data_IF_274065911866
#
_entry.id   IF_274065911866
#
_cell.length_a   1.000
_cell.length_b   1.000
_cell.length_c   1.000
_cell.angle_alpha   90.00
_cell.angle_beta   90.00
_cell.angle_gamma   90.00
#
_symmetry.space_group_name_H-M   'P 1'
#
loop_
_entity.id
_entity.type
_entity.pdbx_description
1 polymer ?
#
# COMPACT_ATOMS: atom_id res chain seq x y z
N UNK A 1 9.48 -4.34 37.05
CA UNK A 1 8.69 -5.35 37.38
C UNK A 1 9.79 -6.99 37.33
N UNK A 2 9.50 -7.55 38.44
CA UNK A 2 10.02 -8.98 38.79
C UNK A 2 11.64 -8.37 38.97
N UNK A 3 12.44 -7.17 39.54
CA UNK A 3 13.39 -7.31 39.49
C UNK A 3 14.24 -6.56 38.68
N UNK A 4 13.34 -6.53 37.26
CA UNK A 4 14.04 -5.98 35.76
C UNK A 4 13.49 -4.41 35.62
N UNK A 5 14.43 -3.85 35.37
CA UNK A 5 14.30 -2.42 34.57
C UNK A 5 13.13 -2.18 33.12
N UNK A 6 12.34 -1.75 33.34
CA UNK A 6 11.73 -1.94 31.70
C UNK A 6 11.69 -0.28 31.36
N UNK A 7 12.34 0.16 30.40
CA UNK A 7 12.09 1.75 29.88
C UNK A 7 11.08 1.85 29.29
N UNK A 8 10.20 2.79 29.40
CA UNK A 8 9.12 2.92 28.14
C UNK A 8 9.08 4.35 27.56
N UNK A 9 9.52 4.24 26.13
CA UNK A 9 9.43 5.60 25.51
C UNK A 9 8.35 5.63 24.69
N UNK A 10 7.71 6.78 24.80
CA UNK A 10 6.80 7.01 23.71
C UNK A 10 7.40 7.25 22.09
N UNK A 11 6.90 6.63 21.30
CA UNK A 11 7.36 6.38 19.94
C UNK A 11 6.31 6.32 18.98
N UNK A 12 5.51 7.41 18.19
CA UNK A 12 4.45 7.30 17.46
C UNK A 12 5.50 6.35 16.21
N UNK A 13 4.03 5.95 15.79
CA UNK A 13 4.99 5.08 14.16
C UNK A 13 3.79 4.46 13.75
N UNK A 14 4.06 3.46 13.63
CA UNK A 14 2.47 2.04 12.66
C UNK A 14 1.22 2.68 13.40
N UNK A 15 1.12 3.10 14.84
CA UNK A 15 -0.07 3.76 15.87
C UNK A 15 0.28 5.33 16.24
N UNK A 16 -0.47 6.37 16.58
CA UNK A 16 0.25 7.57 17.52
C UNK A 16 0.42 6.76 18.79
N UNK A 17 -0.17 5.97 19.47
CA UNK A 17 0.11 5.22 20.82
C UNK A 17 1.29 3.94 20.86
N UNK A 18 2.03 4.05 20.06
CA UNK A 18 3.31 3.09 20.48
C UNK A 18 4.17 3.48 21.18
N UNK A 19 4.50 2.48 21.84
CA UNK A 19 5.34 2.87 23.24
C UNK A 19 6.64 1.62 22.83
N UNK A 20 7.97 2.31 22.55
CA UNK A 20 9.65 1.26 22.73
C UNK A 20 9.63 1.15 24.03
N UNK A 21 10.00 -0.20 24.34
CA UNK A 21 10.17 -0.76 25.89
C UNK A 21 11.60 -0.97 25.60
N UNK A 22 12.62 -1.24 26.63
CA UNK A 22 13.86 -1.40 26.79
C UNK A 22 13.82 -1.51 27.45
N UNK A 23 14.93 -2.91 28.16
CA UNK A 23 15.09 -3.54 29.55
C UNK A 23 17.09 -3.80 29.01
N UNK A 24 17.17 -2.69 29.92
CA UNK A 24 19.18 -2.47 29.91
C UNK A 24 19.73 -3.60 30.01
N UNK A 25 19.48 -4.20 30.88
CA UNK A 25 20.34 -5.16 31.89
C UNK A 25 20.61 -6.51 30.98
N UNK A 26 20.04 -7.02 29.80
CA UNK A 26 19.62 -7.62 28.70
C UNK A 26 20.27 -6.79 26.94
N UNK A 27 20.12 -5.50 27.16
CA UNK A 27 20.49 -4.79 26.12
C UNK A 27 19.49 -5.57 24.73
N UNK A 28 18.09 -5.35 25.27
CA UNK A 28 17.00 -5.83 24.46
C UNK A 28 16.10 -4.33 24.10
N UNK A 29 15.57 -4.32 23.05
CA UNK A 29 14.63 -3.23 22.75
C UNK A 29 13.88 -4.33 21.87
N UNK A 30 12.32 -3.47 22.37
CA UNK A 30 11.06 -4.13 21.74
C UNK A 30 10.78 -2.65 20.93
N UNK A 31 10.87 -3.22 19.86
CA UNK A 31 10.42 -1.20 19.23
C UNK A 31 8.36 -1.52 19.06
N UNK A 32 8.09 -2.24 19.92
CA UNK A 32 6.59 -2.88 18.96
C UNK A 32 6.85 -3.03 17.35
N UNK A 33 5.91 -2.59 17.29
CA UNK A 33 5.03 -2.58 15.18
C UNK A 33 5.50 -1.38 14.42
N UNK A 34 6.95 -0.35 15.17
CA UNK A 34 7.76 0.36 14.59
C UNK A 34 8.81 -0.09 13.88
N UNK A 35 9.30 -1.54 13.76
CA UNK A 35 9.82 -2.20 13.15
C UNK A 35 9.80 -3.95 13.18
N UNK A 36 9.41 -4.15 11.29
CA UNK A 36 9.28 -5.44 11.11
C UNK A 36 9.57 -6.17 10.26
N UNK A 37 9.74 -7.71 9.83
CA UNK A 37 10.42 -7.71 8.14
C UNK A 37 9.55 -7.27 6.69
N UNK A 38 9.12 -6.08 7.14
CA UNK A 38 8.87 -5.91 4.98
C UNK A 38 8.56 -4.46 5.25
N UNK A 39 8.38 -4.05 4.25
CA UNK A 39 8.29 -2.02 3.98
C UNK A 39 6.91 -1.93 5.01
N UNK A 40 7.37 -0.81 5.57
CA UNK A 40 6.32 -0.09 6.53
C UNK A 40 5.40 -0.16 5.88
N UNK A 41 4.17 -0.55 6.62
CA UNK A 41 2.60 0.01 6.13
C UNK A 41 2.44 1.35 6.27
N UNK A 42 3.21 2.51 5.56
CA UNK A 42 2.77 3.72 6.02
C UNK A 42 1.06 4.38 6.02
N UNK A 43 0.58 3.45 4.84
CA UNK A 43 -1.15 3.63 4.75
C UNK A 43 -1.88 2.45 4.75
N UNK A 44 -2.74 1.97 5.43
CA UNK A 44 -3.42 0.80 5.16
C UNK A 44 -4.61 0.89 4.61
N UNK A 45 -5.06 0.12 3.71
CA UNK A 45 -5.85 -0.04 2.52
C UNK A 45 -7.23 -0.30 3.26
N UNK A 46 -7.32 -0.76 4.16
CA UNK A 46 -8.39 -0.43 5.04
C UNK A 46 -8.86 1.08 5.66
N UNK A 47 -8.41 2.12 5.39
CA UNK A 47 -8.71 3.37 5.95
C UNK A 47 -8.47 3.19 7.47
N UNK A 48 -7.40 4.49 7.42
CA UNK A 48 -7.31 5.02 8.78
C UNK A 48 -6.93 6.53 8.36
N UNK A 49 -6.72 7.15 9.61
CA UNK A 49 -6.08 8.44 9.66
C UNK A 49 -4.27 7.76 9.46
N UNK A 50 -3.53 8.98 8.60
CA UNK A 50 -2.35 9.48 8.04
C UNK A 50 -1.39 9.18 9.42
N UNK A 51 -0.47 8.27 8.91
CA UNK A 51 0.51 7.76 10.19
C UNK A 51 1.14 8.77 10.49
N UNK A 52 2.12 8.98 11.35
CA UNK A 52 3.10 10.04 11.62
C UNK A 52 4.55 9.04 11.34
N UNK A 53 4.71 9.26 10.06
CA UNK A 53 5.65 8.82 9.18
C UNK A 53 7.20 9.39 9.30
N UNK A 54 7.72 10.28 9.85
CA UNK A 54 8.99 10.98 9.93
C UNK A 54 8.72 10.99 11.35
N UNK A 55 8.18 10.64 12.32
CA UNK A 55 8.13 10.24 13.76
C UNK A 55 8.59 8.55 13.66
N UNK A 56 7.96 7.78 12.75
CA UNK A 56 8.48 6.55 13.21
C UNK A 56 9.42 6.47 12.12
N UNK A 57 9.93 7.36 11.13
CA UNK A 57 11.22 7.10 10.53
C UNK A 57 12.05 7.97 12.05
N UNK A 58 12.20 8.60 12.65
CA UNK A 58 13.13 9.08 13.89
C UNK A 58 12.91 7.97 14.84
N UNK A 59 11.97 7.49 15.21
CA UNK A 59 12.17 6.01 16.06
C UNK A 59 12.86 5.39 15.89
N UNK A 60 13.71 5.29 14.63
CA UNK A 60 14.51 4.04 14.33
C UNK A 60 16.14 4.68 14.61
N UNK A 61 16.17 5.94 14.51
CA UNK A 61 17.44 6.57 14.69
C UNK A 61 17.20 6.52 16.56
N UNK A 62 15.56 6.27 17.10
CA UNK A 62 16.05 6.14 18.78
C UNK A 62 16.46 4.74 18.98
N UNK A 63 16.66 4.09 18.53
CA UNK A 63 16.39 2.30 18.79
C UNK A 63 17.79 2.12 18.42
N UNK A 64 18.26 2.77 17.34
CA UNK A 64 20.03 2.53 16.96
C UNK A 64 20.82 3.56 18.13
N UNK A 65 20.18 4.32 18.67
CA UNK A 65 21.48 5.15 19.57
C UNK A 65 21.05 4.57 21.06
N UNK A 66 20.10 3.41 21.32
CA UNK A 66 20.40 2.67 22.75
C UNK A 66 21.49 1.65 22.76
N UNK A 67 22.13 1.35 21.09
CA UNK A 67 22.87 -0.04 21.24
C UNK A 67 22.30 -1.36 21.48
N UNK A 68 21.23 -1.96 20.90
CA UNK A 68 20.92 -2.95 21.87
C UNK A 68 21.63 -3.95 20.65
N UNK A 69 21.86 -5.40 21.59
CA UNK A 69 22.46 -6.42 21.00
C UNK A 69 21.11 -7.51 20.40
N UNK A 70 19.89 -7.14 20.75
CA UNK A 70 18.73 -8.11 20.52
C UNK A 70 17.60 -7.09 19.95
N UNK A 71 17.24 -6.80 19.02
CA UNK A 71 15.67 -5.98 18.79
C UNK A 71 14.51 -6.95 18.62
N UNK A 72 13.61 -7.29 19.46
CA UNK A 72 12.50 -8.21 19.44
C UNK A 72 11.44 -7.36 18.72
N UNK A 73 11.08 -7.45 17.74
CA UNK A 73 9.64 -6.66 16.85
C UNK A 73 8.50 -7.69 17.46
N UNK A 74 7.08 -6.96 17.25
CA UNK A 74 6.04 -7.67 17.76
C UNK A 74 5.58 -8.94 16.70
N UNK A 75 6.34 -8.54 15.72
CA UNK A 75 6.23 -9.51 14.50
C UNK A 75 7.34 -10.09 13.88
N UNK A 76 6.92 -11.36 13.16
CA UNK A 76 8.87 -11.74 12.51
C UNK A 76 9.50 -12.10 14.26
N UNK A 77 10.90 -12.60 13.43
CA UNK A 77 12.10 -13.06 14.16
C UNK A 77 12.69 -11.76 14.79
N UNK A 78 13.70 -12.25 15.78
CA UNK A 78 14.16 -11.20 16.89
C UNK A 78 15.59 -10.56 15.51
N UNK A 79 15.83 -9.93 15.73
CA UNK A 79 17.26 -9.08 14.93
C UNK A 79 18.34 -9.23 16.30
N UNK A 80 19.72 -9.99 16.14
CA UNK A 80 20.62 -10.07 16.63
C UNK A 80 22.00 -9.58 16.33
N UNK A 81 22.83 -9.16 17.23
CA UNK A 81 24.00 -8.43 16.97
C UNK A 81 23.66 -6.71 16.48
N UNK A 82 24.53 -5.63 17.41
CA UNK A 82 24.34 -4.38 17.10
C UNK A 82 24.62 -3.56 15.19
N UNK A 83 25.58 -4.13 14.93
CA UNK A 83 25.98 -3.28 13.73
C UNK A 83 24.45 -4.14 12.74
N UNK A 84 24.13 -5.52 12.86
CA UNK A 84 23.09 -5.63 12.04
C UNK A 84 21.79 -5.08 12.19
N UNK A 85 21.54 -5.00 13.48
CA UNK A 85 20.37 -3.68 14.32
C UNK A 85 20.73 -2.03 13.43
N UNK A 86 21.84 -1.99 13.35
CA UNK A 86 22.00 -0.39 13.16
C UNK A 86 21.65 -0.58 11.45
N UNK A 87 22.38 -0.73 11.02
CA UNK A 87 22.21 -1.22 9.39
C UNK A 87 21.01 -1.59 8.60
N UNK A 88 20.05 -2.34 9.68
CA UNK A 88 18.87 -3.09 9.28
C UNK A 88 17.81 -1.78 9.60
N UNK A 89 17.84 -0.68 10.68
CA UNK A 89 17.16 0.28 11.24
C UNK A 89 17.51 1.20 10.54
N UNK A 90 19.05 1.54 9.92
CA UNK A 90 18.63 2.79 9.21
C UNK A 90 18.32 2.48 7.50
N UNK A 91 18.67 1.17 7.07
CA UNK A 91 17.82 1.14 5.58
C UNK A 91 16.34 1.45 5.99
N UNK A 92 16.04 0.75 6.89
CA UNK A 92 13.81 1.15 7.44
C UNK A 92 13.97 2.44 7.09
N UNK A 93 14.27 3.42 7.88
CA UNK A 93 14.60 4.72 7.99
C UNK A 93 14.75 5.71 6.67
N UNK A 94 15.49 4.72 6.28
CA UNK A 94 15.83 5.64 4.86
C UNK A 94 14.85 5.14 4.02
N UNK A 95 14.42 3.76 3.70
CA UNK A 95 13.23 3.68 2.73
C UNK A 95 11.99 4.39 3.28
N UNK A 96 11.44 4.71 4.24
CA UNK A 96 10.28 5.21 5.09
C UNK A 96 10.81 6.75 4.04
N UNK A 97 12.18 7.30 4.60
CA UNK A 97 12.20 8.94 4.37
C UNK A 97 12.01 8.76 2.50
N UNK A 98 12.36 7.97 1.53
CA UNK A 98 12.49 7.93 0.74
C UNK A 98 11.40 8.32 -0.11
N UNK A 99 10.26 7.63 0.63
CA UNK A 99 8.77 7.67 -0.04
C UNK A 99 8.06 8.78 0.08
N UNK A 100 8.51 9.21 1.60
CA UNK A 100 7.52 10.79 1.96
C UNK A 100 8.43 11.80 0.34
N UNK A 101 9.70 11.67 0.40
CA UNK A 101 10.36 12.48 -0.41
C UNK A 101 9.56 12.42 -2.13
N UNK A 102 9.56 11.27 -2.15
CA UNK A 102 8.47 11.29 -3.41
C UNK A 102 7.24 11.94 -3.32
N UNK A 103 6.27 11.63 -2.54
CA UNK A 103 5.18 12.86 -2.22
C UNK A 103 5.68 13.81 -2.48
N UNK A 104 6.38 14.50 -1.25
CA UNK A 104 6.82 15.98 -1.18
C UNK A 104 7.18 16.56 -2.86
N UNK A 105 8.36 16.02 -3.40
CA UNK A 105 8.52 16.35 -4.77
C UNK A 105 7.26 16.29 -5.71
N UNK A 106 6.44 15.05 -5.56
CA UNK A 106 5.00 15.51 -6.54
C UNK A 106 3.97 16.57 -6.42
N UNK A 107 4.11 16.74 -4.73
CA UNK A 107 3.58 18.24 -4.18
C UNK A 107 4.05 19.43 -5.32
N UNK A 108 5.68 19.65 -5.07
CA UNK A 108 6.52 21.06 -5.31
C UNK A 108 6.01 20.65 -6.88
N UNK A 109 6.07 19.84 -7.83
CA UNK A 109 6.04 19.98 -9.40
C UNK A 109 4.86 19.83 -9.73
N UNK A 110 3.86 19.70 -9.21
CA UNK A 110 2.97 19.54 -9.26
C UNK A 110 2.09 18.28 -10.24
N UNK A 111 2.70 17.16 -9.72
CA UNK A 111 2.78 15.97 -10.39
C UNK A 111 1.53 15.41 -10.48
N UNK A 112 0.87 14.44 -11.26
CA UNK A 112 -0.33 13.39 -10.71
C UNK A 112 -0.05 12.31 -9.83
N UNK A 113 -0.42 12.57 -8.47
CA UNK A 113 -0.07 11.27 -7.74
C UNK A 113 -0.37 9.98 -8.53
N UNK A 114 -1.33 9.92 -9.36
CA UNK A 114 -1.23 8.48 -9.33
C UNK A 114 -0.53 8.14 -10.37
N UNK A 115 0.82 8.97 -11.14
CA UNK A 115 1.60 8.48 -11.80
C UNK A 115 2.73 8.22 -11.22
N UNK A 116 2.95 9.46 -9.86
CA UNK A 116 3.98 9.39 -9.42
C UNK A 116 4.22 8.14 -8.69
N UNK A 117 2.77 7.61 -7.39
CA UNK A 117 2.21 6.44 -7.20
C UNK A 117 2.95 5.33 -8.11
N UNK A 118 2.70 5.07 -8.75
CA UNK A 118 2.59 3.64 -9.84
C UNK A 118 4.04 3.47 -10.29
N UNK A 119 5.29 4.81 -10.38
CA UNK A 119 6.60 5.20 -10.77
C UNK A 119 6.90 4.48 -10.00
N UNK A 120 6.42 4.75 -8.58
CA UNK A 120 7.86 4.79 -7.39
C UNK A 120 7.84 3.76 -7.30
N UNK A 121 9.34 3.73 -6.84
CA UNK A 121 10.25 2.62 -6.42
C UNK A 121 11.46 3.02 -5.33
N UNK A 122 11.87 1.92 -4.51
CA UNK A 122 12.73 1.89 -3.64
C UNK A 122 14.11 2.52 -4.65
N UNK A 123 15.34 3.05 -3.94
CA UNK A 123 16.23 2.87 -4.46
C UNK A 123 17.28 1.50 -4.69
N UNK A 124 18.51 0.53 -5.64
CA UNK A 124 18.59 -0.55 -5.73
C UNK A 124 18.52 -1.09 -4.57
N UNK A 125 19.58 -0.15 -3.49
CA UNK A 125 19.93 -1.05 -2.28
C UNK A 125 19.10 -1.36 -1.41
N UNK A 126 17.97 -0.36 -1.39
CA UNK A 126 17.41 -1.07 -0.48
C UNK A 126 15.76 -1.91 -1.18
N UNK A 127 15.89 -1.63 -1.98
CA UNK A 127 14.36 -2.68 -2.89
C UNK A 127 14.93 -4.34 -2.63
N UNK A 128 16.18 -4.41 -3.01
CA UNK A 128 16.55 -5.79 -3.11
C UNK A 128 16.91 -6.41 -1.45
N UNK A 129 16.65 -5.45 -0.23
CA UNK A 129 16.29 -6.41 1.04
C UNK A 129 15.15 -6.80 1.08
N UNK A 130 15.46 -8.39 1.89
CA UNK A 130 14.33 -9.17 2.29
C UNK A 130 13.49 -8.49 3.11
N UNK A 131 13.96 -8.05 3.86
CA UNK A 131 13.30 -6.87 4.84
C UNK A 131 12.22 -5.74 4.80
N UNK A 132 12.56 -5.43 3.40
CA UNK A 132 11.97 -4.26 2.51
C UNK A 132 11.19 -5.08 1.55
N UNK A 133 10.41 -5.70 1.38
CA UNK A 133 9.81 -6.52 0.48
C UNK A 133 8.26 -6.28 0.81
N UNK A 134 7.61 -5.73 -0.28
CA UNK A 134 6.22 -4.71 -0.03
C UNK A 134 5.26 -5.80 0.13
N UNK A 135 5.55 -7.24 0.98
CA UNK A 135 4.65 -8.26 1.44
C UNK A 135 3.34 -7.47 2.42
N UNK A 136 3.46 -6.40 3.18
CA UNK A 136 2.60 -5.79 3.71
C UNK A 136 1.93 -4.30 2.99
N UNK A 137 3.19 -3.60 3.70
CA UNK A 137 3.59 -2.23 2.83
C UNK A 137 3.73 -2.21 1.52
N UNK A 138 2.96 -0.81 1.25
CA UNK A 138 3.15 -0.73 -0.35
C UNK A 138 3.52 0.34 -0.48
N UNK A 139 4.66 0.42 -2.26
CA UNK A 139 5.06 2.36 -2.05
C UNK A 139 3.46 2.89 -3.16
N UNK A 140 2.96 2.60 -3.73
CA UNK A 140 1.77 3.19 -4.69
C UNK A 140 1.00 3.73 -3.27
N UNK A 141 1.10 3.09 -2.36
CA UNK A 141 -0.42 3.23 -1.57
C UNK A 141 -0.14 4.42 -0.34
N UNK A 142 1.48 3.91 -0.07
CA UNK A 142 2.19 5.00 0.91
C UNK A 142 2.23 6.57 0.20
N UNK A 143 2.83 6.59 -1.03
CA UNK A 143 2.94 7.49 -1.57
C UNK A 143 1.65 8.64 -1.83
N UNK A 144 0.43 7.73 -2.35
CA UNK A 144 -0.82 8.58 -2.21
C UNK A 144 -1.14 9.03 -0.83
N UNK A 145 -1.16 8.31 0.51
CA UNK A 145 -1.68 8.83 1.43
C UNK A 145 -0.71 9.86 2.04
N UNK A 146 0.48 9.60 2.12
CA UNK A 146 1.29 11.03 2.34
C UNK A 146 1.16 12.26 1.46
N UNK A 147 0.85 12.13 0.07
CA UNK A 147 0.47 12.94 -1.00
C UNK A 147 -0.59 13.84 -0.17
N UNK A 148 -1.99 13.17 -0.08
CA UNK A 148 -2.97 13.43 0.65
C UNK A 148 -2.91 13.86 1.61
N UNK A 149 -2.33 13.32 2.92
CA UNK A 149 -1.88 13.54 4.13
C UNK A 149 -1.54 15.47 4.58
N UNK A 150 -1.01 16.17 2.80
CA UNK A 150 -0.26 17.25 3.13
C UNK A 150 -1.08 18.44 2.53
N UNK A 151 -1.55 18.22 1.42
CA UNK A 151 -2.41 18.73 0.75
C UNK A 151 -3.93 18.45 0.45
N UNK A 152 -4.55 16.96 1.14
CA UNK A 152 -5.63 16.90 0.51
C UNK A 152 -6.21 16.16 -0.74
N UNK A 153 -7.65 16.11 -0.79
CA UNK A 153 -7.80 15.29 -2.04
C UNK A 153 -7.67 15.84 -3.48
N UNK A 154 -7.51 17.66 -3.00
CA UNK A 154 -7.86 18.27 -4.46
C UNK A 154 -5.91 18.09 -4.86
N UNK A 155 -5.90 17.62 -6.02
CA UNK A 155 -4.18 17.32 -6.86
C UNK A 155 -4.14 19.17 -7.38
N UNK A 156 -4.68 19.74 -7.71
CA UNK A 156 -4.06 21.18 -7.92
C UNK A 156 -4.60 21.18 -9.63
N UNK A 157 -5.39 19.75 -10.02
CA UNK A 157 -6.04 19.95 -11.06
C UNK A 157 -7.43 20.52 -10.89
N UNK A 158 -7.65 21.30 -11.68
CA UNK A 158 -9.30 21.72 -11.94
C UNK A 158 -10.26 20.81 -12.46
N UNK A 159 -9.66 19.77 -13.61
CA UNK A 159 -10.52 18.43 -13.19
C UNK A 159 -11.06 18.16 -12.31
N UNK A 160 -10.04 18.17 -11.65
CA UNK A 160 -10.67 17.07 -9.58
C UNK A 160 -11.28 17.84 -9.06
N UNK A 161 -11.52 19.31 -9.02
CA UNK A 161 -13.12 20.18 -9.08
C UNK A 161 -14.14 19.62 -8.80
N UNK A 162 -14.45 19.09 -9.49
CA UNK A 162 -16.03 18.17 -9.84
C UNK A 162 -16.08 17.84 -11.03
N UNK A 163 -15.47 16.18 -10.15
CA UNK A 163 -15.35 15.22 -11.55
C UNK A 163 -16.78 14.87 -11.68
N UNK A 164 -17.00 14.24 -13.07
CA UNK A 164 -18.13 13.39 -13.23
C UNK A 164 -18.15 11.72 -12.60
N UNK A 165 -19.39 11.60 -12.07
CA UNK A 165 -19.47 10.14 -11.68
C UNK A 165 -18.77 9.21 -12.52
N UNK A 166 -18.57 8.07 -12.09
CA UNK A 166 -17.85 6.67 -12.66
C UNK A 166 -19.02 6.35 -13.83
N UNK A 167 -20.13 6.14 -13.30
CA UNK A 167 -21.26 6.28 -13.94
C UNK A 167 -21.31 7.19 -15.62
N UNK A 168 -21.91 8.38 -14.96
CA UNK A 168 -21.67 9.64 -16.08
C UNK A 168 -20.54 9.46 -17.50
N UNK A 169 -19.05 9.16 -16.70
CA UNK A 169 -17.92 9.24 -17.81
C UNK A 169 -17.75 7.82 -18.37
N UNK A 170 -18.42 6.52 -17.30
CA UNK A 170 -18.37 5.37 -18.35
C UNK A 170 -19.25 5.32 -19.15
N UNK A 171 -20.50 6.16 -19.35
CA UNK A 171 -21.72 5.86 -20.40
C UNK A 171 -21.23 7.01 -21.60
N UNK A 172 -20.63 7.90 -21.60
CA UNK A 172 -19.85 8.71 -22.66
C UNK A 172 -18.58 7.45 -23.21
N UNK A 173 -17.94 7.76 -22.56
CA UNK A 173 -16.57 6.49 -23.15
C UNK A 173 -17.60 5.14 -24.25
N UNK A 174 -18.34 4.39 -23.64
CA UNK A 174 -19.28 3.12 -24.36
C UNK A 174 -19.69 3.90 -25.17
N UNK A 175 -20.03 4.79 -25.35
CA UNK A 175 -20.72 5.28 -26.41
C UNK A 175 -19.89 6.10 -27.47
N UNK A 176 -18.64 6.52 -27.36
CA UNK A 176 -17.67 6.72 -28.10
C UNK A 176 -16.90 5.29 -28.54
N UNK A 177 -16.64 4.42 -27.68
CA UNK A 177 -16.07 3.23 -28.22
C UNK A 177 -17.28 2.42 -29.38
N UNK A 178 -18.65 2.75 -29.28
CA UNK A 178 -19.55 2.17 -30.53
C UNK A 178 -20.62 0.91 -30.16
N UNK A 179 -20.15 0.09 -29.45
CA UNK A 179 -20.98 -0.46 -28.54
C UNK A 179 -19.93 -1.37 -27.46
N UNK A 180 -20.61 -1.99 -26.52
CA UNK A 180 -20.34 -3.12 -25.64
C UNK A 180 -19.26 -4.25 -25.90
N UNK A 181 -19.74 -4.52 -27.08
CA UNK A 181 -19.39 -5.91 -27.72
C UNK A 181 -17.62 -5.64 -27.97
N UNK A 182 -17.02 -4.35 -28.31
CA UNK A 182 -16.08 -3.99 -28.98
C UNK A 182 -15.32 -3.70 -27.64
N UNK A 183 -15.78 -3.38 -26.82
CA UNK A 183 -15.20 -2.61 -25.41
C UNK A 183 -15.10 -4.27 -24.58
N UNK A 184 -15.66 -5.41 -24.72
CA UNK A 184 -15.25 -6.56 -24.24
C UNK A 184 -14.19 -7.36 -25.00
N UNK A 185 -14.44 -7.04 -26.36
CA UNK A 185 -13.50 -7.51 -27.42
C UNK A 185 -12.47 -7.49 -26.71
N UNK A 186 -11.81 -6.06 -26.91
CA UNK A 186 -10.26 -5.64 -26.38
C UNK A 186 -10.29 -5.77 -24.63
N UNK A 187 -11.52 -5.76 -23.92
CA UNK A 187 -10.56 -6.19 -22.55
C UNK A 187 -10.75 -8.00 -22.35
N UNK A 188 -11.14 -8.45 -23.47
CA UNK A 188 -10.49 -10.25 -23.51
C UNK A 188 -9.05 -10.05 -24.47
N UNK A 189 -8.67 -9.29 -25.22
CA UNK A 189 -7.24 -9.32 -25.53
C UNK A 189 -6.28 -8.41 -24.66
N UNK A 190 -6.78 -7.67 -23.51
CA UNK A 190 -6.17 -6.98 -22.72
C UNK A 190 -5.78 -8.60 -21.47
N UNK A 191 -7.23 -9.24 -21.60
CA UNK A 191 -6.57 -10.30 -20.62
C UNK A 191 -6.02 -11.71 -21.10
N UNK A 192 -6.15 -11.48 -22.01
CA UNK A 192 -4.15 -12.68 -22.97
C UNK A 192 -3.05 -11.76 -22.77
N UNK A 193 -3.46 -10.59 -22.82
CA UNK A 193 -1.95 -9.80 -22.65
C UNK A 193 -1.48 -10.20 -20.81
N UNK A 194 -2.40 -10.67 -19.97
CA UNK A 194 -2.05 -10.29 -18.42
C UNK A 194 -2.19 -8.68 -18.12
N UNK A 195 -2.92 -7.65 -18.82
CA UNK A 195 -3.10 -6.57 -18.47
C UNK A 195 -4.31 -6.22 -17.69
N UNK A 196 -4.13 -7.91 -16.79
CA UNK A 196 -5.81 -7.56 -15.86
C UNK A 196 -6.41 -5.98 -15.10
N UNK A 197 -5.22 -5.12 -14.90
CA UNK A 197 -5.60 -4.28 -14.47
C UNK A 197 -6.97 -2.87 -15.35
N UNK A 198 -6.35 -3.33 -16.67
CA UNK A 198 -7.32 -2.42 -17.71
C UNK A 198 -8.53 -3.71 -17.90
N UNK A 199 -8.78 -4.56 -17.55
CA UNK A 199 -10.03 -5.22 -18.03
C UNK A 199 -10.75 -4.62 -16.87
N UNK A 200 -10.50 -4.85 -15.50
CA UNK A 200 -11.38 -4.66 -14.35
C UNK A 200 -11.86 -2.91 -14.92
N UNK A 201 -11.09 -2.13 -15.39
CA UNK A 201 -11.65 -0.82 -15.49
C UNK A 201 -12.39 -0.77 -16.82
N UNK A 202 -12.50 -1.58 -17.87
CA UNK A 202 -13.66 -1.83 -18.58
C UNK A 202 -14.63 -2.27 -18.85
N UNK A 203 -14.68 -3.26 -17.42
CA UNK A 203 -15.60 -4.15 -16.88
C UNK A 203 -16.74 -3.60 -16.31
N UNK A 204 -15.75 -2.82 -15.38
CA UNK A 204 -16.64 -1.50 -14.15
C UNK A 204 -17.56 -0.66 -14.99
N UNK A 205 -16.70 0.13 -16.15
CA UNK A 205 -17.65 0.83 -17.24
C UNK A 205 -18.95 0.13 -17.52
N UNK A 206 -18.71 -1.23 -18.20
CA UNK A 206 -19.90 -1.40 -18.44
C UNK A 206 -20.82 -2.21 -17.20
N UNK A 207 -20.30 -2.39 -16.21
CA UNK A 207 -21.19 -3.30 -15.22
C UNK A 207 -21.63 -2.24 -14.18
N UNK A 208 -21.18 -0.96 -14.11
CA UNK A 208 -22.05 0.50 -13.84
C UNK A 208 -23.19 0.48 -14.75
N UNK A 209 -22.87 0.36 -16.40
CA UNK A 209 -24.37 0.30 -17.03
C UNK A 209 -25.06 -0.24 -17.30
N UNK A 210 -24.71 -1.68 -16.96
CA UNK A 210 -25.07 -2.85 -17.18
C UNK A 210 -24.58 -3.59 -16.03
N UNK A 211 -25.42 -3.95 -14.86
CA UNK A 211 -25.08 -4.64 -13.53
C UNK A 211 -25.27 -6.35 -14.44
N UNK A 212 -26.04 -6.58 -15.07
CA UNK A 212 -26.29 -7.95 -15.02
C UNK A 212 -25.63 -8.70 -16.50
N UNK A 213 -25.04 -7.69 -17.14
CA UNK A 213 -23.90 -7.99 -18.23
C UNK A 213 -22.92 -9.62 -17.95
N UNK A 214 -23.54 -10.43 -17.81
CA UNK A 214 -22.42 -11.57 -17.84
C UNK A 214 -20.77 -11.94 -18.01
N UNK A 215 -20.79 -11.21 -18.98
CA UNK A 215 -19.34 -11.42 -19.65
C UNK A 215 -18.62 -10.51 -18.86
N UNK A 216 -18.68 -9.14 -18.75
CA UNK A 216 -17.77 -8.09 -18.20
C UNK A 216 -17.85 -8.76 -16.50
N UNK A 217 -18.79 -9.63 -16.01
CA UNK A 217 -18.58 -9.72 -14.49
C UNK A 217 -17.49 -10.79 -15.29
N UNK A 218 -18.11 -12.13 -15.60
CA UNK A 218 -16.60 -13.19 -15.40
C UNK A 218 -15.38 -12.67 -15.88
N UNK A 219 -15.22 -11.54 -17.10
CA UNK A 219 -13.97 -11.11 -17.17
C UNK A 219 -13.44 -10.26 -15.94
N UNK A 220 -13.82 -9.39 -15.59
CA UNK A 220 -13.45 -8.99 -13.96
C UNK A 220 -13.26 -10.03 -12.63
N UNK A 221 -14.07 -11.02 -12.32
CA UNK A 221 -13.58 -12.11 -11.75
C UNK A 221 -12.47 -13.17 -11.97
N UNK A 222 -12.13 -12.99 -13.46
CA UNK A 222 -10.89 -13.93 -13.55
C UNK A 222 -9.85 -12.95 -13.43
N UNK A 223 -9.77 -11.40 -13.76
CA UNK A 223 -8.42 -10.48 -13.65
C UNK A 223 -8.70 -10.16 -12.03
N UNK A 224 -9.43 -9.87 -11.05
CA UNK A 224 -9.05 -10.11 -9.88
C UNK A 224 -8.24 -11.65 -9.27
N UNK A 225 -8.42 -12.71 -10.04
CA UNK A 225 -7.81 -13.80 -9.10
C UNK A 225 -6.28 -13.87 -9.34
N UNK A 226 -6.19 -13.31 -10.81
CA UNK A 226 -4.95 -12.87 -12.11
C UNK A 226 -4.29 -12.21 -11.02
N UNK A 227 -4.98 -11.18 -10.84
CA UNK A 227 -4.07 -9.97 -10.18
C UNK A 227 -3.71 -10.48 -8.66
N UNK A 228 -4.74 -11.07 -7.95
CA UNK A 228 -4.19 -11.94 -6.16
C UNK A 228 -3.36 -12.61 -6.30
N UNK A 229 -3.29 -13.71 -7.63
CA UNK A 229 -1.55 -14.50 -7.69
C UNK A 229 -0.81 -13.82 -7.97
N UNK A 230 -0.42 -12.66 -8.54
CA UNK A 230 0.47 -12.49 -8.60
C UNK A 230 1.26 -11.12 -7.94
N UNK A 231 0.56 -10.77 -6.87
CA UNK A 231 1.07 -9.72 -6.41
C UNK A 231 1.49 -9.95 -4.76
N UNK A 232 2.95 -9.71 -4.36
CA UNK A 232 3.13 -9.86 -3.27
C UNK A 232 2.87 -9.45 -1.98
N UNK A 233 1.98 -8.09 -2.53
CA UNK A 233 1.52 -7.74 -1.31
C UNK A 233 0.23 -8.20 -0.49
N UNK A 234 -0.03 -8.97 0.40
CA UNK A 234 -0.74 -9.60 1.08
C UNK A 234 -2.05 -8.64 1.69
N UNK A 235 -1.95 -8.11 1.91
CA UNK A 235 -3.75 -6.81 1.34
C UNK A 235 -4.22 -7.05 0.26
N UNK A 236 -3.85 -6.44 -0.63
CA UNK A 236 -4.12 -6.42 -1.84
C UNK A 236 -4.43 -7.89 -2.37
N UNK A 237 -3.71 -8.70 -2.34
CA UNK A 237 -4.59 -10.20 -2.76
C UNK A 237 -5.34 -10.74 -1.98
N UNK A 238 -5.51 -10.19 -0.54
CA UNK A 238 -6.63 -10.20 0.04
C UNK A 238 -8.03 -9.48 -0.32
N UNK A 239 -7.93 -8.80 -0.98
CA UNK A 239 -8.82 -7.60 -1.36
C UNK A 239 -9.14 -8.54 -2.85
N UNK A 240 -8.42 -8.10 -3.72
CA UNK A 240 -8.74 -8.43 -5.03
C UNK A 240 -9.79 -10.26 -5.11
N UNK A 241 -8.79 -10.91 -4.18
CA UNK A 241 -9.82 -12.18 -4.16
C UNK A 241 -10.54 -12.28 -3.16
N UNK A 242 -11.20 -12.00 -2.23
CA UNK A 242 -12.68 -11.15 -1.81
C UNK A 242 -13.47 -10.66 -2.81
N UNK A 243 -12.69 -9.53 -3.74
CA UNK A 243 -14.04 -9.07 -4.31
C UNK A 243 -14.39 -9.93 -5.61
N UNK A 244 -13.49 -10.96 -5.76
CA UNK A 244 -14.00 -11.90 -6.66
C UNK A 244 -14.72 -12.57 -6.67
N UNK A 245 -15.11 -13.25 -5.31
CA UNK A 245 -15.68 -13.95 -4.52
C UNK A 245 -16.97 -13.14 -4.58
N UNK A 246 -16.72 -11.98 -4.19
CA UNK A 246 -18.38 -11.18 -4.23
C UNK A 246 -18.65 -11.00 -5.59
N UNK A 247 -18.02 -10.95 -6.29
CA UNK A 247 -18.86 -10.92 -7.79
C UNK A 247 -18.99 -12.22 -8.61
N UNK A 248 -18.81 -13.24 -7.87
CA UNK A 248 -18.98 -14.89 -7.98
C UNK A 248 -20.62 -14.91 -7.52
N UNK A 249 -20.52 -14.92 -6.49
CA UNK A 249 -21.91 -14.26 -5.72
C UNK A 249 -23.71 -13.17 -5.80
N UNK A 250 -23.22 -12.16 -6.86
CA UNK A 250 -23.76 -11.93 -7.71
C UNK A 250 -23.78 -12.65 -8.99
N UNK A 251 -23.61 -13.92 -9.67
CA UNK A 251 -23.89 -13.92 -10.24
C UNK A 251 -24.44 -15.38 -10.12
N UNK A 252 -24.36 -16.02 -9.02
CA UNK A 252 -25.40 -17.05 -8.19
C UNK A 252 -27.19 -16.72 -7.81
N UNK A 253 -26.74 -15.43 -7.44
CA UNK A 253 -27.91 -14.70 -7.58
C UNK A 253 -28.85 -14.18 -8.19
N UNK A 254 -28.59 -14.12 -9.38
CA UNK A 254 -29.10 -13.98 -11.08
C UNK A 254 -29.87 -15.33 -11.62
N UNK A 255 -30.01 -16.30 -10.86
CA UNK A 255 -30.62 -17.28 -11.68
C UNK A 255 -31.22 -17.93 -10.27
#
# INVERSE_FOLDING_TARGET
LGGITFNLQHAPGETADQIIVQIPEYKVVCPADNYYASFPNLYTIRGTTARPVLEWAACQDKVIKMEPDFLVPGHGSPLIGKERIKETLGNYRDAILHVHNLALKAIQEFKPIDEVATQASLPPHLSNLPYLKQYYGYLPFCVRNIYHSYVGWFDGNPLSLSPLSRKELGADILKLAGSVDKVLGHAEMAQKEGRHQVVLELCEMILTQDPKNRAARLMKIVSLLALGKTTDNSPAANYYTTFATLEKNKLKNAF
#
